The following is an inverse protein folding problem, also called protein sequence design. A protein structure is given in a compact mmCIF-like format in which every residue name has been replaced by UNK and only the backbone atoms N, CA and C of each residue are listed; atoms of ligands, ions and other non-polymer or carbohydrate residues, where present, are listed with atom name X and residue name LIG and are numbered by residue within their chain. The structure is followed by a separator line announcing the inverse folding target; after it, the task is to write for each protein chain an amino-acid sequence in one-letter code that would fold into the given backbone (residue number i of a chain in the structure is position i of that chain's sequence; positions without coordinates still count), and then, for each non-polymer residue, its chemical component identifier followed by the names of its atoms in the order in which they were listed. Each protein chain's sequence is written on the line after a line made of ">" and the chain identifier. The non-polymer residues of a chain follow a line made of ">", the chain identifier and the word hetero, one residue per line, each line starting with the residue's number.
data_IF_161504615390
#
_entry.id   IF_161504615390
#
_cell.length_a   1.000
_cell.length_b   1.000
_cell.length_c   1.000
_cell.angle_alpha   90.00
_cell.angle_beta   90.00
_cell.angle_gamma   90.00
#
_symmetry.space_group_name_H-M   'P 1'
#
loop_
_entity.id
_entity.type
_entity.pdbx_description
1 polymer ?
#
# COMPACT_ATOMS: atom_id res chain seq x y z
N UNK A 1 -0.81 -36.30 28.59
CA UNK A 1 -0.47 -35.17 28.03
C UNK A 1 0.37 -35.32 26.82
N UNK A 2 0.66 -35.20 25.77
CA UNK A 2 0.80 -36.02 24.55
C UNK A 2 2.39 -35.20 24.52
N UNK A 3 3.80 -36.51 24.33
CA UNK A 3 5.03 -36.17 23.82
C UNK A 3 5.14 -35.30 22.78
N UNK A 4 3.83 -35.35 21.56
CA UNK A 4 4.13 -34.25 20.72
C UNK A 4 4.21 -32.91 20.72
N UNK A 5 3.44 -32.64 22.12
CA UNK A 5 3.74 -30.83 22.70
C UNK A 5 5.12 -30.25 22.62
N UNK A 6 6.54 -30.72 22.93
CA UNK A 6 7.72 -30.43 23.51
C UNK A 6 8.25 -30.45 21.74
N UNK A 7 7.92 -31.06 20.90
CA UNK A 7 8.64 -30.49 19.34
C UNK A 7 8.10 -29.47 18.77
N UNK A 8 6.93 -28.79 18.52
CA UNK A 8 7.03 -27.74 18.35
C UNK A 8 6.58 -26.17 18.98
N UNK A 9 7.55 -26.50 20.21
CA UNK A 9 8.12 -25.33 20.70
C UNK A 9 9.22 -24.74 20.51
N UNK A 10 10.18 -25.50 20.04
CA UNK A 10 11.79 -25.35 19.49
C UNK A 10 12.01 -24.87 18.16
N UNK A 11 11.09 -24.89 16.93
CA UNK A 11 11.32 -24.60 15.93
C UNK A 11 10.39 -22.49 16.54
N UNK A 12 9.97 -22.07 16.80
CA UNK A 12 9.49 -20.43 16.73
C UNK A 12 10.74 -19.72 17.22
N UNK A 13 11.68 -20.18 18.08
CA UNK A 13 12.78 -19.20 18.31
C UNK A 13 13.79 -18.71 17.88
N UNK A 14 14.10 -19.49 16.72
CA UNK A 14 15.30 -19.62 15.46
C UNK A 14 15.27 -18.65 14.73
N UNK A 15 14.01 -18.66 13.96
CA UNK A 15 13.78 -17.77 12.80
C UNK A 15 13.45 -16.53 12.76
N UNK A 16 13.09 -16.23 14.26
CA UNK A 16 12.45 -14.99 14.05
C UNK A 16 13.93 -13.92 14.65
N UNK A 17 15.15 -14.91 14.92
CA UNK A 17 16.50 -13.68 15.12
C UNK A 17 17.44 -13.97 13.85
N UNK A 18 17.43 -14.94 13.42
CA UNK A 18 17.94 -14.99 12.24
C UNK A 18 17.59 -14.28 10.88
N UNK A 19 16.32 -13.64 10.93
CA UNK A 19 15.72 -12.81 9.87
C UNK A 19 16.58 -11.38 10.06
N UNK A 20 16.60 -11.08 11.66
CA UNK A 20 16.77 -9.77 11.98
C UNK A 20 18.49 -9.51 11.24
N UNK A 21 19.50 -10.10 11.86
CA UNK A 21 20.96 -10.26 11.24
C UNK A 21 21.48 -10.57 10.17
N UNK A 22 20.30 -10.67 8.89
CA UNK A 22 20.49 -10.58 7.77
C UNK A 22 20.22 -9.62 6.86
N UNK A 23 19.62 -8.15 7.95
CA UNK A 23 19.06 -7.41 7.09
C UNK A 23 19.93 -6.39 7.29
N UNK A 24 21.27 -6.02 7.88
CA UNK A 24 22.24 -5.39 7.85
C UNK A 24 23.45 -5.21 6.91
N UNK A 25 23.11 -5.57 5.59
CA UNK A 25 23.52 -5.36 4.18
C UNK A 25 22.86 -4.07 3.83
N UNK A 26 23.71 -3.20 4.45
CA UNK A 26 23.19 -1.28 3.54
C UNK A 26 22.12 -1.23 2.79
N UNK A 27 21.15 -1.44 3.57
CA UNK A 27 19.83 -1.10 2.72
C UNK A 27 20.30 0.63 2.03
N UNK A 28 19.66 0.27 0.77
CA UNK A 28 19.86 1.64 0.17
C UNK A 28 18.57 1.95 0.52
N UNK A 29 18.88 3.58 1.53
CA UNK A 29 17.19 4.42 1.60
C UNK A 29 16.54 4.10 0.36
N UNK A 30 15.18 4.37 -0.01
CA UNK A 30 14.15 4.58 -0.73
C UNK A 30 14.05 5.95 -1.19
N UNK A 31 13.89 6.81 -2.32
CA UNK A 31 13.47 7.71 -2.09
C UNK A 31 12.06 8.36 -1.49
N UNK A 32 11.36 7.37 -1.04
CA UNK A 32 10.16 7.79 -0.98
C UNK A 32 10.45 7.30 0.72
N UNK A 33 11.57 6.67 1.14
CA UNK A 33 11.79 6.09 2.67
C UNK A 33 12.38 7.58 3.16
N UNK A 34 13.58 8.27 2.17
CA UNK A 34 14.22 9.51 2.73
C UNK A 34 12.99 10.42 2.05
N UNK A 35 11.83 10.81 1.78
CA UNK A 35 10.90 11.85 1.56
C UNK A 35 10.14 11.92 2.72
N UNK A 36 10.22 10.63 3.60
CA UNK A 36 9.01 10.28 4.53
C UNK A 36 9.86 9.80 5.75
N UNK A 37 10.83 10.34 6.03
CA UNK A 37 12.42 9.84 7.25
C UNK A 37 11.70 11.16 8.57
N UNK A 38 10.82 11.75 8.27
CA UNK A 38 10.05 12.61 9.66
C UNK A 38 8.85 12.33 9.72
N UNK A 39 8.18 10.92 9.05
CA UNK A 39 6.84 10.66 9.33
C UNK A 39 6.98 9.28 8.67
N UNK A 40 7.60 8.19 9.79
CA UNK A 40 7.28 6.59 9.33
C UNK A 40 5.72 6.38 9.39
N UNK A 41 4.66 6.85 9.81
CA UNK A 41 3.38 6.17 9.58
C UNK A 41 3.14 6.81 8.06
N UNK A 42 3.00 7.81 7.76
CA UNK A 42 2.79 8.30 6.62
C UNK A 42 3.87 7.28 5.26
N UNK A 43 5.13 6.91 5.59
CA UNK A 43 5.74 5.87 4.83
C UNK A 43 5.09 4.47 4.90
N UNK A 44 4.75 4.11 5.67
CA UNK A 44 4.07 3.04 6.19
C UNK A 44 2.50 2.48 5.11
N UNK A 45 1.94 4.11 5.13
CA UNK A 45 0.92 3.86 4.27
C UNK A 45 0.92 3.92 2.74
N UNK A 46 1.97 4.91 2.55
CA UNK A 46 2.65 5.36 1.08
C UNK A 46 2.75 3.89 0.77
N UNK A 47 3.96 3.10 1.46
CA UNK A 47 4.43 1.71 0.66
C UNK A 47 3.15 0.84 0.41
N UNK A 48 2.37 0.69 1.12
CA UNK A 48 1.02 -0.31 0.62
C UNK A 48 0.34 0.25 -0.03
N UNK A 49 -0.17 1.55 -0.82
CA UNK A 49 -0.93 1.74 -1.07
C UNK A 49 -1.09 2.64 -2.49
N UNK A 50 0.36 3.51 -2.67
CA UNK A 50 0.56 4.53 -3.30
C UNK A 50 1.35 3.52 -4.87
N UNK A 51 0.86 4.21 -5.95
CA UNK A 51 2.20 3.67 -7.18
C UNK A 51 3.14 4.85 -7.24
N UNK A 52 4.44 4.22 -7.64
CA UNK A 52 5.49 5.15 -7.48
C UNK A 52 5.69 5.50 -9.25
N UNK A 53 4.85 5.29 -10.26
CA UNK A 53 5.03 5.55 -11.32
C UNK A 53 3.52 5.44 -11.94
N UNK A 54 2.06 6.50 -11.67
CA UNK A 54 0.56 6.10 -11.63
C UNK A 54 0.70 6.43 -13.45
N UNK A 55 1.32 6.54 -13.97
CA UNK A 55 1.44 6.64 -15.29
C UNK A 55 1.43 5.43 -16.07
N UNK A 56 2.14 4.49 -15.62
CA UNK A 56 2.09 3.06 -16.42
C UNK A 56 0.86 2.53 -15.86
N UNK A 57 -0.18 3.00 -15.35
CA UNK A 57 -0.81 1.87 -15.21
C UNK A 57 -2.37 2.87 -15.93
N UNK A 58 -2.43 1.47 -16.83
CA UNK A 58 -3.16 1.40 -18.19
C UNK A 58 -4.78 1.53 -17.69
N UNK A 59 -4.75 2.27 -16.95
CA UNK A 59 -6.77 2.39 -16.53
C UNK A 59 -6.68 3.60 -16.12
N UNK A 60 -8.16 4.77 -15.98
CA UNK A 60 -8.59 5.17 -15.69
C UNK A 60 -9.21 4.71 -14.06
N UNK A 61 -9.21 6.14 -13.14
CA UNK A 61 -10.05 5.78 -11.79
C UNK A 61 -11.46 5.38 -11.90
N UNK A 62 -11.95 6.02 -13.14
CA UNK A 62 -13.47 5.64 -13.39
C UNK A 62 -13.87 4.52 -13.91
N UNK A 63 -12.65 3.70 -14.76
CA UNK A 63 -13.18 2.28 -15.15
C UNK A 63 -12.87 1.34 -13.88
N UNK A 64 -11.63 1.98 -12.77
CA UNK A 64 -11.24 1.01 -12.08
C UNK A 64 -12.56 0.86 -10.93
N UNK A 65 -13.15 1.88 -10.86
CA UNK A 65 -13.99 1.98 -9.58
C UNK A 65 -15.17 1.28 -9.92
N UNK A 66 -15.83 1.42 -11.54
CA UNK A 66 -16.97 0.84 -11.69
C UNK A 66 -17.14 -0.75 -12.11
N UNK A 67 -15.37 -1.43 -12.44
CA UNK A 67 -15.25 -2.90 -12.79
C UNK A 67 -15.29 -3.38 -10.96
N UNK A 68 -14.78 -2.47 -10.12
CA UNK A 68 -14.44 -2.45 -8.71
C UNK A 68 -16.28 -3.04 -8.38
N UNK A 69 -16.94 -1.88 -8.57
CA UNK A 69 -18.37 -2.25 -8.08
C UNK A 69 -19.15 -3.54 -9.27
N UNK A 70 -19.04 -3.66 -10.33
CA UNK A 70 -19.42 -5.05 -10.95
C UNK A 70 -19.09 -6.17 -10.59
N UNK A 71 -17.76 -7.07 -10.08
CA UNK A 71 -17.26 -7.45 -9.34
C UNK A 71 -17.85 -7.55 -7.85
N UNK A 72 -18.27 -6.58 -6.84
CA UNK A 72 -18.78 -6.34 -6.36
C UNK A 72 -20.32 -6.70 -6.18
N UNK A 73 -20.79 -6.99 -6.88
CA UNK A 73 -22.63 -6.78 -7.20
C UNK A 73 -22.54 -8.48 -7.60
N UNK A 74 -21.57 -8.76 -8.54
CA UNK A 74 -21.25 -10.25 -9.00
C UNK A 74 -20.63 -11.03 -7.39
N UNK A 75 -20.72 -10.88 -6.34
CA UNK A 75 -19.62 -11.21 -5.31
C UNK A 75 -18.31 -11.83 -5.27
N UNK A 76 -17.75 -11.55 -6.37
CA UNK A 76 -16.09 -11.59 -6.65
C UNK A 76 -15.34 -10.85 -5.89
N UNK A 77 -15.38 -11.12 -4.21
CA UNK A 77 -14.74 -9.90 -3.43
C UNK A 77 -13.26 -9.81 -3.40
N UNK A 78 -12.70 -10.71 -4.49
CA UNK A 78 -11.00 -10.80 -4.24
C UNK A 78 -10.74 -9.80 -5.37
N UNK A 79 -11.50 -9.95 -6.84
CA UNK A 79 -11.02 -9.24 -7.71
C UNK A 79 -11.61 -7.68 -7.59
N UNK A 80 -13.00 -7.41 -6.59
CA UNK A 80 -13.54 -6.22 -6.49
C UNK A 80 -12.56 -5.70 -5.49
N UNK A 81 -12.02 -6.30 -4.62
CA UNK A 81 -11.01 -5.42 -3.64
C UNK A 81 -9.54 -5.14 -4.13
N UNK A 82 -9.34 -6.09 -5.41
CA UNK A 82 -7.88 -5.72 -6.34
C UNK A 82 -8.47 -4.01 -7.15
N UNK A 83 -9.54 -3.90 -7.71
CA UNK A 83 -9.84 -2.76 -8.31
C UNK A 83 -10.25 -1.79 -7.23
N UNK A 84 -10.52 -2.28 -6.40
CA UNK A 84 -10.80 -0.70 -5.47
C UNK A 84 -9.23 -0.50 -4.76
N UNK A 85 -8.04 -1.37 -4.66
CA UNK A 85 -7.31 -1.17 -4.66
C UNK A 85 -6.09 0.15 -5.79
N UNK A 86 -6.51 -0.43 -6.81
CA UNK A 86 -6.31 0.32 -8.13
C UNK A 86 -7.03 1.69 -7.89
N UNK A 87 -7.96 1.65 -8.16
CA UNK A 87 -8.64 2.96 -7.79
C UNK A 87 -8.18 4.07 -6.54
N UNK A 88 -8.26 3.57 -5.61
CA UNK A 88 -7.36 3.88 -4.30
C UNK A 88 -6.00 4.86 -4.77
N UNK A 89 -5.23 3.86 -5.60
CA UNK A 89 -3.45 3.98 -5.46
C UNK A 89 -3.83 5.29 -6.56
N UNK A 90 -5.06 5.42 -8.05
CA UNK A 90 -5.12 6.55 -8.77
C UNK A 90 -5.64 7.75 -8.04
N UNK A 91 -6.52 7.24 -7.50
CA UNK A 91 -7.04 8.65 -6.31
C UNK A 91 -5.72 9.36 -5.23
N UNK A 92 -4.70 8.79 -5.20
CA UNK A 92 -3.69 9.56 -4.34
C UNK A 92 -3.00 10.53 -5.51
N UNK A 93 -2.83 9.78 -6.89
CA UNK A 93 -2.45 10.91 -7.82
C UNK A 93 -3.31 11.78 -7.99
N UNK A 94 -4.49 11.48 -8.34
CA UNK A 94 -5.54 12.74 -8.32
C UNK A 94 -5.20 13.58 -7.28
N UNK A 95 -5.19 13.48 -6.32
CA UNK A 95 -4.75 14.30 -4.75
C UNK A 95 -6.55 14.58 -4.59
N UNK A 96 -7.06 13.52 -4.89
CA UNK A 96 -8.42 13.26 -4.04
C UNK A 96 -8.89 12.52 -3.28
N UNK A 97 -8.15 12.91 -1.62
CA UNK A 97 -8.72 12.10 -0.24
C UNK A 97 -10.17 11.69 0.35
N UNK A 98 -10.98 12.04 -0.74
CA UNK A 98 -12.19 11.52 -0.53
C UNK A 98 -12.48 9.78 -1.24
N UNK A 99 -11.68 10.22 -2.33
CA UNK A 99 -11.83 9.12 -3.20
C UNK A 99 -11.06 8.18 -2.73
N UNK A 100 -10.15 8.52 -2.26
CA UNK A 100 -8.71 7.49 -1.27
C UNK A 100 -9.56 6.73 -0.46
N UNK A 101 -10.49 7.30 0.33
CA UNK A 101 -11.14 7.26 1.56
C UNK A 101 -11.98 6.08 1.34
N UNK A 102 -12.86 6.62 0.08
CA UNK A 102 -13.68 5.47 -0.26
C UNK A 102 -13.59 3.96 -0.89
N UNK A 103 -11.62 4.50 -1.98
CA UNK A 103 -11.83 3.03 -2.19
C UNK A 103 -10.92 2.22 -1.55
N UNK A 104 -10.49 2.80 -0.24
CA UNK A 104 -9.64 1.97 0.51
C UNK A 104 -10.49 1.85 2.00
N UNK A 105 -11.28 2.18 1.96
CA UNK A 105 -12.09 1.85 2.97
C UNK A 105 -12.71 0.57 2.51
N UNK A 106 -13.62 0.54 1.16
CA UNK A 106 -14.02 -0.80 0.36
C UNK A 106 -12.88 -1.95 0.45
N UNK A 107 -11.51 -1.89 -0.11
CA UNK A 107 -10.82 -2.54 0.38
C UNK A 107 -10.66 -3.20 1.16
N UNK A 108 -10.37 -2.30 2.44
CA UNK A 108 -10.29 -3.18 4.01
C UNK A 108 -11.37 -4.24 4.00
N UNK A 109 -12.62 -3.33 3.79
CA UNK A 109 -14.16 -4.28 4.31
C UNK A 109 -14.21 -5.93 3.66
N UNK A 110 -13.50 -5.62 2.27
CA UNK A 110 -13.45 -6.75 1.50
C UNK A 110 -12.90 -7.58 1.38
N UNK A 111 -11.05 -7.22 2.19
CA UNK A 111 -9.89 -8.12 2.47
C UNK A 111 -10.17 -8.38 4.27
N UNK A 112 -10.40 -7.57 4.96
CA UNK A 112 -10.27 -7.55 6.41
C UNK A 112 -9.12 -7.06 6.67
N UNK A 113 -8.36 -6.50 6.04
CA UNK A 113 -7.44 -5.62 6.23
C UNK A 113 -7.34 -3.95 6.96
N UNK A 114 -6.74 -3.52 7.90
CA UNK A 114 -6.55 -2.28 8.30
C UNK A 114 -5.30 -1.82 7.72
N UNK A 115 -5.68 -0.88 7.10
CA UNK A 115 -4.88 0.50 6.12
C UNK A 115 -4.54 1.90 6.89
N UNK A 116 -3.14 1.77 7.11
CA UNK A 116 -2.42 3.00 7.56
C UNK A 116 -3.45 4.31 7.45
N UNK A 117 -3.51 4.39 5.60
CA UNK A 117 -3.60 5.55 5.40
C UNK A 117 -4.93 6.13 5.41
N UNK A 118 -5.95 4.87 5.90
CA UNK A 118 -7.22 5.22 6.33
C UNK A 118 -7.09 6.08 7.61
N UNK A 119 -6.43 6.42 8.24
CA UNK A 119 -5.79 7.07 9.34
C UNK A 119 -5.49 8.60 9.03
N UNK A 120 -4.53 8.64 8.34
CA UNK A 120 -3.94 9.65 8.07
C UNK A 120 -3.99 9.79 6.34
N UNK A 121 -5.06 9.84 5.44
CA UNK A 121 -5.07 10.28 3.96
C UNK A 121 -4.63 11.32 3.78
N UNK A 122 -5.16 12.44 4.24
CA UNK A 122 -4.51 13.81 3.90
C UNK A 122 -3.00 13.81 3.87
N UNK A 123 -2.15 13.61 4.98
CA UNK A 123 -0.69 13.39 5.53
C UNK A 123 -0.64 12.61 4.04
N UNK A 124 -0.71 11.35 3.92
CA UNK A 124 -0.59 10.89 2.77
C UNK A 124 -0.40 11.40 1.33
N UNK A 125 -2.02 11.66 1.14
CA UNK A 125 -1.53 12.23 0.07
C UNK A 125 -0.92 12.93 -0.65
N UNK A 126 -0.55 14.12 0.55
CA UNK A 126 0.13 15.26 0.48
C UNK A 126 1.73 15.24 0.09
N UNK A 127 2.02 13.74 0.94
CA UNK A 127 3.76 13.85 0.68
C UNK A 127 3.58 12.31 -0.50
N UNK A 128 2.53 12.25 -1.05
CA UNK A 128 2.91 11.36 -2.03
C UNK A 128 2.54 12.24 -3.55
N UNK A 129 1.67 13.55 -3.16
CA UNK A 129 2.17 14.74 -4.14
C UNK A 129 3.44 15.02 -4.07
N UNK A 130 4.09 15.51 -3.25
CA UNK A 130 5.62 15.80 -2.75
C UNK A 130 6.67 14.68 -3.69
N UNK A 131 6.51 13.69 -3.35
CA UNK A 131 7.03 12.70 -4.33
C UNK A 131 6.64 12.77 -5.92
N UNK A 132 5.65 12.64 -6.31
CA UNK A 132 5.59 12.54 -7.71
C UNK A 132 5.81 14.22 -8.18
N UNK A 133 5.53 15.44 -7.80
CA UNK A 133 6.45 16.56 -8.15
C UNK A 133 7.55 16.42 -8.22
N UNK A 134 8.52 15.46 -6.85
CA UNK A 134 10.19 15.70 -7.57
C UNK A 134 10.55 14.77 -8.78
N UNK A 135 9.68 13.33 -8.75
CA UNK A 135 10.27 12.64 -9.26
C UNK A 135 9.29 12.19 -11.03
N UNK A 136 8.44 13.04 -11.50
CA UNK A 136 7.88 12.83 -12.57
C UNK A 136 7.74 13.65 -13.35
N UNK A 137 8.62 15.14 -12.91
CA UNK A 137 8.45 15.82 -13.57
C UNK A 137 9.91 16.06 -13.62
N UNK A 138 11.08 15.67 -13.46
CA UNK A 138 12.77 15.26 -13.75
C UNK A 138 12.28 14.04 -14.57
N UNK A 139 11.63 13.07 -14.98
CA UNK A 139 11.58 12.36 -16.22
C UNK A 139 10.85 12.64 -17.14
N UNK A 140 10.63 14.23 -17.46
CA UNK A 140 10.59 14.68 -18.71
C UNK A 140 11.41 15.25 -19.10
N UNK A 141 12.85 15.80 -18.35
CA UNK A 141 13.55 16.36 -19.33
C UNK A 141 14.96 15.03 -19.57
N UNK A 142 14.98 14.01 -19.68
CA UNK A 142 16.22 13.09 -19.82
C UNK A 142 16.08 12.15 -20.82
#
# INVERSE_FOLDING_TARGET
>A
MGVLDRLFKRKKKGEEEEIEKTSEKEREITDLEKLCSDSPETFEALKDTMFLDPRKIDTSFEDAISKAKELEKAKDNLRAAVWYRIAGGLAIYEGNVSRVKECFDKYAKLTGTNLKILEIPEEAVKKAHEYYEKYLKDKEGS
#
